data_IF_259170569472
#
_entry.id   IF_259170569472
#
_cell.length_a   1.000
_cell.length_b   1.000
_cell.length_c   1.000
_cell.angle_alpha   90.00
_cell.angle_beta   90.00
_cell.angle_gamma   90.00
#
_symmetry.space_group_name_H-M   'P 1'
#
loop_
_entity.id
_entity.type
_entity.pdbx_description
1 polymer ?
#
# COMPACT_ATOMS: atom_id res chain seq x y z
N UNK A 1 34.72 -20.72 -55.48
CA UNK A 1 34.35 -20.41 -54.04
C UNK A 1 34.94 -18.87 -53.16
N UNK A 2 34.65 -17.94 -52.84
CA UNK A 2 35.98 -17.02 -52.52
C UNK A 2 35.96 -17.40 -50.86
N UNK A 3 37.55 -16.82 -50.70
CA UNK A 3 37.86 -17.39 -48.92
C UNK A 3 37.34 -16.13 -48.17
N UNK A 4 36.66 -15.23 -48.71
CA UNK A 4 35.99 -13.93 -48.35
C UNK A 4 34.63 -14.14 -47.78
N UNK A 5 33.82 -15.41 -48.40
CA UNK A 5 32.35 -15.73 -47.47
C UNK A 5 32.50 -16.59 -46.67
N UNK A 6 33.57 -17.36 -46.13
CA UNK A 6 33.93 -18.46 -45.31
C UNK A 6 34.07 -17.01 -43.65
N UNK A 7 35.13 -16.04 -43.27
CA UNK A 7 34.98 -15.20 -42.58
C UNK A 7 33.69 -14.42 -42.22
N UNK A 8 32.97 -14.09 -43.24
CA UNK A 8 31.78 -13.54 -42.74
C UNK A 8 30.76 -14.89 -41.76
N UNK A 9 30.68 -15.57 -41.93
CA UNK A 9 29.66 -16.80 -41.12
C UNK A 9 30.39 -17.15 -40.14
N UNK A 10 31.39 -16.88 -39.87
CA UNK A 10 32.55 -16.97 -38.57
C UNK A 10 32.30 -16.32 -37.24
N UNK A 11 32.12 -14.98 -38.39
CA UNK A 11 32.05 -13.68 -37.14
C UNK A 11 30.82 -13.77 -37.00
N UNK A 12 29.63 -14.14 -37.72
CA UNK A 12 27.93 -13.64 -37.42
C UNK A 12 27.78 -14.99 -35.93
N UNK A 13 29.07 -16.02 -35.97
CA UNK A 13 27.82 -16.80 -35.36
C UNK A 13 28.46 -17.34 -34.03
N UNK A 14 30.31 -16.23 -34.12
CA UNK A 14 30.67 -15.85 -32.78
C UNK A 14 30.02 -14.76 -31.98
N UNK A 15 28.83 -14.19 -32.70
CA UNK A 15 28.62 -12.84 -32.31
C UNK A 15 27.01 -12.99 -31.27
N UNK A 16 26.55 -14.01 -32.02
CA UNK A 16 25.49 -14.84 -31.56
C UNK A 16 25.46 -15.84 -30.35
N UNK A 17 26.72 -16.38 -30.21
CA UNK A 17 26.87 -17.25 -28.68
C UNK A 17 27.02 -15.99 -27.66
N UNK A 18 28.14 -15.10 -27.74
CA UNK A 18 28.21 -14.17 -26.74
C UNK A 18 27.19 -13.58 -25.98
N UNK A 19 25.89 -13.24 -26.49
CA UNK A 19 24.91 -12.82 -26.21
C UNK A 19 23.93 -13.67 -25.23
N UNK A 20 23.79 -14.72 -25.75
CA UNK A 20 23.57 -15.80 -24.71
C UNK A 20 24.22 -16.18 -23.62
N UNK A 21 25.16 -15.82 -23.90
CA UNK A 21 26.22 -16.08 -22.47
C UNK A 21 25.68 -15.00 -21.27
N UNK A 22 25.99 -13.51 -21.86
CA UNK A 22 25.52 -12.39 -20.90
C UNK A 22 24.18 -12.63 -20.15
N UNK A 23 23.18 -12.86 -21.31
CA UNK A 23 22.00 -13.21 -21.03
C UNK A 23 21.52 -14.37 -19.55
N UNK A 24 22.79 -15.57 -19.68
CA UNK A 24 22.45 -16.57 -19.24
C UNK A 24 23.15 -16.25 -17.82
N UNK A 25 24.17 -15.58 -18.05
CA UNK A 25 25.42 -15.07 -16.42
C UNK A 25 24.06 -13.86 -15.72
N UNK A 26 23.74 -12.75 -16.68
CA UNK A 26 22.62 -12.44 -15.35
C UNK A 26 21.64 -13.08 -14.96
N UNK A 27 20.69 -14.27 -15.67
CA UNK A 27 19.74 -14.30 -14.84
C UNK A 27 20.33 -15.39 -13.75
N UNK A 28 21.68 -16.23 -13.93
CA UNK A 28 22.11 -16.48 -12.70
C UNK A 28 22.72 -16.06 -11.38
N UNK A 29 23.14 -14.84 -11.89
CA UNK A 29 23.60 -13.67 -10.83
C UNK A 29 22.70 -13.04 -9.59
N UNK A 30 20.61 -13.05 -10.85
CA UNK A 30 19.59 -12.66 -9.88
C UNK A 30 19.79 -13.13 -8.53
N UNK A 31 19.73 -14.82 -9.39
CA UNK A 31 19.29 -15.64 -7.79
C UNK A 31 20.24 -15.98 -6.92
N UNK A 32 21.25 -14.99 -6.87
CA UNK A 32 22.09 -15.78 -5.42
C UNK A 32 22.31 -14.16 -4.76
N UNK A 33 21.60 -13.22 -4.90
CA UNK A 33 21.70 -11.92 -4.29
C UNK A 33 21.08 -12.30 -2.67
N UNK A 34 21.90 -11.61 -1.54
CA UNK A 34 21.59 -11.61 -0.23
C UNK A 34 20.13 -11.27 -0.05
N UNK A 35 19.25 -11.48 1.11
CA UNK A 35 18.16 -10.48 1.18
C UNK A 35 19.07 -9.16 1.34
N UNK A 36 19.82 -8.92 2.12
CA UNK A 36 20.11 -7.41 2.28
C UNK A 36 20.88 -6.81 0.89
N UNK A 37 21.37 -7.46 0.11
CA UNK A 37 21.71 -6.76 -1.24
C UNK A 37 20.59 -6.26 -2.16
N UNK A 38 19.43 -7.31 -1.75
CA UNK A 38 18.40 -7.11 -2.37
C UNK A 38 17.31 -5.75 -2.01
N UNK A 39 17.66 -5.50 -0.64
CA UNK A 39 16.96 -4.40 -0.09
C UNK A 39 17.95 -3.08 -0.29
N UNK A 40 19.74 -2.95 -0.74
CA UNK A 40 20.16 -2.27 -0.93
C UNK A 40 20.20 -1.75 -2.15
N UNK A 41 19.51 -2.27 -3.35
CA UNK A 41 19.28 -1.90 -4.27
C UNK A 41 17.64 -1.95 -4.73
N UNK A 42 17.03 -1.97 -3.77
CA UNK A 42 15.66 -1.62 -3.15
C UNK A 42 15.90 -0.06 -2.76
N UNK A 43 16.60 0.66 -2.10
CA UNK A 43 17.28 1.88 -1.87
C UNK A 43 17.44 2.44 -2.79
N UNK A 44 18.31 1.93 -3.47
CA UNK A 44 18.74 2.60 -4.75
C UNK A 44 17.74 2.61 -5.37
N UNK A 45 17.00 1.89 -6.09
CA UNK A 45 15.93 2.16 -7.54
C UNK A 45 14.81 3.42 -6.53
N UNK A 46 14.59 3.56 -5.50
CA UNK A 46 13.91 4.24 -4.81
C UNK A 46 14.48 5.82 -3.93
N UNK A 47 15.82 5.93 -5.02
CA UNK A 47 16.36 7.52 -5.04
C UNK A 47 17.48 7.60 -3.72
N UNK A 48 17.94 5.95 -3.41
CA UNK A 48 18.84 6.28 -2.56
C UNK A 48 18.94 6.70 -1.03
N UNK A 49 19.32 6.16 -0.02
CA UNK A 49 19.65 6.61 1.46
C UNK A 49 19.52 7.44 1.72
N UNK A 50 20.46 8.24 1.35
CA UNK A 50 20.73 9.87 1.59
C UNK A 50 19.25 10.81 1.27
N UNK A 51 18.69 10.52 0.01
CA UNK A 51 17.66 11.37 -0.36
C UNK A 51 16.65 10.82 0.23
N UNK A 52 16.49 9.66 0.93
CA UNK A 52 15.02 9.46 2.21
C UNK A 52 15.31 10.03 3.76
N UNK A 53 16.70 9.56 3.86
CA UNK A 53 17.01 10.32 5.17
C UNK A 53 16.88 11.85 5.62
N UNK A 54 16.91 12.48 4.15
CA UNK A 54 16.45 14.21 3.55
C UNK A 54 15.14 14.19 3.57
N UNK A 55 13.78 13.32 3.68
CA UNK A 55 12.51 13.61 3.89
C UNK A 55 12.32 13.40 4.81
N UNK A 56 11.49 14.41 5.36
CA UNK A 56 10.99 15.15 6.90
C UNK A 56 9.58 14.97 6.93
N UNK A 57 8.94 15.53 5.95
CA UNK A 57 7.97 15.20 5.47
C UNK A 57 6.91 14.93 3.86
N UNK A 58 6.14 14.39 4.18
CA UNK A 58 5.34 13.83 2.28
C UNK A 58 4.00 14.63 2.56
N UNK A 59 3.39 15.14 1.46
CA UNK A 59 1.90 15.27 1.24
C UNK A 59 1.45 14.57 0.43
N UNK A 60 0.02 14.17 0.54
CA UNK A 60 -0.30 13.37 -0.71
C UNK A 60 -1.66 13.68 -1.30
N UNK A 61 -2.12 13.87 -2.35
CA UNK A 61 -3.35 14.44 -3.15
C UNK A 61 -3.68 13.70 -3.78
N UNK A 62 -5.06 13.11 -3.68
CA UNK A 62 -6.24 12.10 -4.56
C UNK A 62 -6.93 11.74 -4.20
N UNK A 63 -7.44 10.64 -4.81
CA UNK A 63 -8.64 10.10 -4.25
C UNK A 63 -8.64 8.67 -4.07
N UNK A 64 -9.57 8.40 -2.87
CA UNK A 64 -9.56 7.00 -2.69
C UNK A 64 -10.94 6.01 -2.54
N UNK A 65 -11.45 5.01 -2.91
CA UNK A 65 -12.41 4.50 -3.18
C UNK A 65 -13.25 4.15 -1.76
N UNK A 66 -14.47 4.41 -2.03
CA UNK A 66 -15.16 4.53 -0.75
C UNK A 66 -16.51 3.71 -0.94
N UNK A 67 -16.99 3.00 -0.27
CA UNK A 67 -18.09 2.41 -0.62
C UNK A 67 -18.34 1.47 -1.38
N UNK A 68 -19.76 1.15 -2.51
CA UNK A 68 -19.52 0.12 -3.30
C UNK A 68 -20.87 -1.13 -2.62
N UNK A 69 -21.68 -1.30 -3.38
CA UNK A 69 -22.74 -2.65 -2.62
C UNK A 69 -22.24 -4.10 -2.41
N UNK A 70 -20.80 -4.13 -2.71
CA UNK A 70 -20.33 -5.65 -2.52
C UNK A 70 -19.59 -5.80 -1.06
N UNK A 71 -20.24 -5.38 -0.47
CA UNK A 71 -19.89 -5.52 1.04
C UNK A 71 -21.23 -6.29 1.78
N UNK A 72 -21.18 -7.43 1.73
CA UNK A 72 -22.18 -7.91 2.27
C UNK A 72 -22.47 -7.22 3.59
N UNK A 73 -23.85 -6.75 3.91
CA UNK A 73 -24.76 -6.11 4.56
C UNK A 73 -24.28 -7.47 5.56
N UNK A 74 -24.52 -7.66 6.70
CA UNK A 74 -24.95 -8.34 7.95
C UNK A 74 -26.37 -8.61 7.87
N UNK A 75 -26.51 -9.98 7.66
CA UNK A 75 -27.74 -10.82 7.15
C UNK A 75 -29.03 -9.84 8.68
N UNK A 76 -30.02 -8.38 8.32
CA UNK A 76 -30.66 -8.57 8.73
C UNK A 76 -31.66 -9.53 9.33
N UNK A 77 -31.80 -9.63 10.51
CA UNK A 77 -32.47 -10.67 11.20
C UNK A 77 -34.21 -10.80 10.45
N UNK A 78 -34.70 -11.69 9.57
CA UNK A 78 -35.38 -11.96 8.33
C UNK A 78 -36.94 -11.44 9.51
N UNK A 79 -37.63 -10.29 8.81
CA UNK A 79 -39.13 -10.19 9.44
C UNK A 79 -40.23 -11.62 9.13
N UNK A 80 -40.76 -12.06 10.22
CA UNK A 80 -41.82 -13.06 9.94
C UNK A 80 -42.67 -13.02 8.40
N UNK A 81 -42.25 -14.59 8.09
CA UNK A 81 -42.87 -15.19 7.30
C UNK A 81 -44.12 -14.93 6.52
N UNK A 82 -44.06 -13.42 6.47
CA UNK A 82 -45.59 -13.38 5.20
C UNK A 82 -45.40 -11.60 4.47
N UNK A 83 -44.11 -11.66 4.33
CA UNK A 83 -43.96 -10.34 3.37
C UNK A 83 -43.54 -11.21 1.72
N UNK A 84 -44.41 -10.92 1.01
CA UNK A 84 -43.96 -10.91 -0.42
C UNK A 84 -42.39 -10.28 -0.67
N UNK A 85 -42.18 -11.37 -1.61
CA UNK A 85 -40.30 -11.27 -1.57
C UNK A 85 -40.54 -9.76 -2.77
N UNK A 86 -40.12 -8.88 -2.29
CA UNK A 86 -39.81 -7.39 -3.08
C UNK A 86 -38.49 -8.06 -3.93
N UNK A 87 -38.51 -8.48 -4.66
CA UNK A 87 -37.02 -8.36 -5.49
C UNK A 87 -36.77 -7.09 -5.37
N UNK A 88 -35.92 -6.67 -4.33
CA UNK A 88 -35.28 -4.75 -4.38
C UNK A 88 -34.24 -5.03 -5.36
N UNK A 89 -34.25 -4.39 -6.82
CA UNK A 89 -33.34 -4.66 -7.66
C UNK A 89 -32.03 -3.74 -7.00
N UNK A 90 -31.09 -4.84 -7.13
CA UNK A 90 -29.92 -4.28 -6.46
C UNK A 90 -29.40 -3.17 -7.22
N UNK A 91 -29.40 -2.23 -6.99
CA UNK A 91 -28.81 -0.98 -8.11
C UNK A 91 -27.37 -1.10 -7.62
N UNK A 92 -26.42 -1.35 -8.73
CA UNK A 92 -25.02 -1.13 -8.32
C UNK A 92 -24.82 0.41 -7.72
N UNK A 93 -24.69 0.55 -6.55
CA UNK A 93 -23.62 1.28 -6.43
C UNK A 93 -22.41 1.74 -6.60
N UNK A 94 -22.54 2.54 -7.56
CA UNK A 94 -20.45 2.79 -7.76
C UNK A 94 -19.65 3.05 -6.87
N UNK A 95 -18.50 2.43 -6.74
CA UNK A 95 -17.34 2.75 -5.95
C UNK A 95 -17.60 4.36 -6.09
N UNK A 96 -17.65 4.99 -4.73
CA UNK A 96 -17.41 6.16 -4.76
C UNK A 96 -15.87 6.73 -4.72
N UNK A 97 -15.45 7.99 -5.74
CA UNK A 97 -14.37 8.14 -5.62
C UNK A 97 -14.27 9.73 -4.28
N UNK A 98 -13.57 9.13 -3.19
CA UNK A 98 -13.29 10.33 -2.29
C UNK A 98 -11.78 11.13 -2.68
N UNK A 99 -11.90 12.45 -2.89
CA UNK A 99 -10.37 13.33 -2.72
C UNK A 99 -10.59 13.27 -1.34
N UNK A 100 -8.85 13.14 -1.43
CA UNK A 100 -8.56 12.97 -0.03
C UNK A 100 -7.01 13.78 -0.28
N UNK A 101 -6.52 14.10 1.04
CA UNK A 101 -4.61 15.21 1.25
C UNK A 101 -4.56 14.10 2.50
N UNK A 102 -3.25 13.56 2.39
CA UNK A 102 -2.63 12.72 3.69
C UNK A 102 -1.23 13.24 3.80
N UNK A 103 -0.97 14.14 4.49
CA UNK A 103 -0.10 14.26 5.36
C UNK A 103 0.97 13.87 6.41
N UNK A 104 1.99 13.67 6.31
CA UNK A 104 3.32 12.30 6.85
C UNK A 104 4.06 13.40 7.36
N UNK A 105 4.51 13.43 8.49
CA UNK A 105 5.83 13.95 9.07
C UNK A 105 6.87 13.48 10.20
N UNK A 106 7.92 13.31 10.31
CA UNK A 106 8.94 12.90 11.22
C UNK A 106 8.55 13.45 12.25
N UNK A 107 8.55 12.59 13.46
CA UNK A 107 8.56 11.02 13.94
C UNK A 107 7.38 10.94 13.50
N UNK A 108 6.85 9.92 12.95
CA UNK A 108 5.36 8.76 12.77
C UNK A 108 4.04 9.82 13.07
N UNK A 109 4.26 11.17 12.22
CA UNK A 109 3.15 11.93 12.30
C UNK A 109 2.32 11.85 11.16
N UNK A 110 0.62 11.75 11.36
CA UNK A 110 -0.12 11.29 10.08
C UNK A 110 -1.49 12.22 10.35
N UNK A 111 -1.88 12.92 9.04
CA UNK A 111 -3.12 13.58 9.34
C UNK A 111 -3.92 12.93 8.05
N UNK A 112 -4.91 12.56 7.50
CA UNK A 112 -5.76 12.33 6.97
C UNK A 112 -7.03 13.16 6.86
N UNK A 113 -7.01 14.09 5.31
CA UNK A 113 -8.51 14.01 5.27
C UNK A 113 -9.11 13.81 3.96
N UNK A 114 -10.27 13.23 4.60
CA UNK A 114 -11.47 12.78 4.06
C UNK A 114 -12.35 13.75 3.25
N UNK A 115 -12.73 13.83 2.06
CA UNK A 115 -13.72 15.02 1.64
C UNK A 115 -15.02 14.21 1.14
N UNK A 116 -15.95 14.61 1.69
CA UNK A 116 -17.43 13.74 1.39
C UNK A 116 -18.68 14.29 1.65
N UNK A 117 -19.31 14.72 0.18
CA UNK A 117 -20.33 15.72 0.38
C UNK A 117 -20.18 17.10 0.53
N UNK A 118 -19.34 17.59 0.59
CA UNK A 118 -18.69 18.99 1.20
C UNK A 118 -18.18 18.72 2.47
N UNK A 119 -18.29 17.89 3.22
CA UNK A 119 -17.93 17.43 4.84
C UNK A 119 -16.54 16.53 4.63
N UNK A 120 -15.77 17.46 5.77
CA UNK A 120 -14.06 16.70 6.05
C UNK A 120 -14.48 15.58 7.09
N UNK A 121 -13.99 14.71 6.87
CA UNK A 121 -13.29 13.62 7.84
C UNK A 121 -11.92 13.72 8.16
N UNK A 122 -11.59 14.04 9.86
CA UNK A 122 -10.04 14.14 9.76
C UNK A 122 -10.24 12.72 10.66
N UNK A 123 -8.52 12.57 10.35
CA UNK A 123 -7.91 11.44 10.72
C UNK A 123 -6.59 12.04 11.62
N UNK A 124 -5.94 11.93 13.10
CA UNK A 124 -4.72 12.80 13.00
C UNK A 124 -3.86 11.76 14.23
N UNK A 125 -2.66 11.16 13.69
CA UNK A 125 -1.72 10.73 14.76
C UNK A 125 -0.50 11.49 14.94
N UNK A 126 -0.57 12.21 16.27
CA UNK A 126 0.50 12.86 16.78
C UNK A 126 2.08 11.95 16.81
N UNK A 127 1.80 10.96 16.48
CA UNK A 127 3.25 10.33 16.88
C UNK A 127 2.98 9.39 18.41
N UNK A 128 2.35 9.58 19.48
CA UNK A 128 1.61 9.18 20.36
C UNK A 128 -0.06 9.33 21.05
N UNK A 129 -0.85 10.34 20.14
CA UNK A 129 -2.37 11.05 20.54
C UNK A 129 -3.11 10.65 19.19
N UNK A 130 -4.12 9.85 18.98
CA UNK A 130 -4.82 9.73 17.73
C UNK A 130 -5.93 10.28 17.99
N UNK A 131 -6.66 11.28 17.07
CA UNK A 131 -7.87 11.64 16.71
C UNK A 131 -8.18 11.22 15.45
N UNK A 132 -10.27 12.05 15.75
CA UNK A 132 -10.72 11.61 14.42
C UNK A 132 -12.27 12.60 14.47
N UNK A 133 -12.25 13.36 13.80
CA UNK A 133 -13.49 13.91 13.24
C UNK A 133 -14.60 12.95 12.03
N UNK A 134 -15.44 12.60 11.92
CA UNK A 134 -16.61 11.89 11.03
C UNK A 134 -17.70 12.85 10.62
N UNK A 135 -18.10 13.78 10.24
CA UNK A 135 -19.32 15.03 10.41
C UNK A 135 -20.33 14.29 9.36
N UNK A 136 -19.88 13.38 8.34
CA UNK A 136 -21.01 12.16 7.99
C UNK A 136 -21.89 11.45 8.70
N UNK A 137 -20.91 10.64 9.47
CA UNK A 137 -21.88 9.62 10.40
C UNK A 137 -22.04 10.54 11.56
N UNK A 138 -23.12 11.80 11.31
CA UNK A 138 -23.73 12.62 12.24
C UNK A 138 -22.92 12.42 13.66
N UNK A 139 -21.24 12.45 13.70
CA UNK A 139 -20.56 12.85 14.68
C UNK A 139 -19.63 13.77 14.80
N UNK A 140 -20.58 15.24 15.02
CA UNK A 140 -19.83 16.55 14.75
C UNK A 140 -18.77 16.98 15.76
N UNK A 141 -18.20 15.85 16.70
CA UNK A 141 -17.04 15.91 17.72
C UNK A 141 -16.04 15.13 17.66
N UNK A 142 -14.64 15.83 18.18
CA UNK A 142 -13.89 15.25 17.81
C UNK A 142 -13.81 14.09 18.82
N UNK A 143 -13.19 12.75 18.39
CA UNK A 143 -13.30 11.61 19.21
C UNK A 143 -11.42 11.15 19.31
N UNK A 144 -11.57 10.80 20.28
CA UNK A 144 -9.91 10.32 20.67
C UNK A 144 -9.52 8.75 19.58
N UNK A 145 -9.02 8.18 19.16
CA UNK A 145 -8.92 6.73 18.92
C UNK A 145 -8.95 5.94 19.56
N UNK A 146 -9.61 4.91 18.99
CA UNK A 146 -9.93 3.07 20.33
C UNK A 146 -8.89 2.63 20.26
N UNK A 147 -8.48 1.88 21.64
CA UNK A 147 -7.02 1.30 21.90
C UNK A 147 -6.74 0.50 19.72
N UNK A 148 -7.46 0.03 19.20
CA UNK A 148 -7.39 -0.52 18.16
C UNK A 148 -7.25 -0.25 16.92
N UNK A 149 -7.59 1.23 16.99
CA UNK A 149 -6.78 2.56 15.94
C UNK A 149 -5.61 2.82 16.51
N UNK A 150 -5.53 3.25 17.66
CA UNK A 150 -4.07 3.35 18.02
C UNK A 150 -2.99 2.34 18.24
N UNK A 151 -3.56 0.86 17.97
CA UNK A 151 -2.68 -0.24 17.51
C UNK A 151 -2.32 -0.15 16.06
N UNK A 152 -2.91 0.48 15.46
CA UNK A 152 -2.80 0.53 14.03
C UNK A 152 -1.90 1.50 13.55
N UNK A 153 -2.46 2.99 14.10
CA UNK A 153 -1.73 4.08 13.65
C UNK A 153 -0.10 3.76 14.52
N UNK A 154 -0.17 2.93 15.53
CA UNK A 154 1.31 2.72 15.44
C UNK A 154 2.33 1.66 15.11
N UNK A 155 1.75 1.04 14.52
CA UNK A 155 2.03 0.08 13.33
C UNK A 155 2.02 0.36 11.88
N UNK A 156 1.86 1.60 11.64
CA UNK A 156 2.02 2.37 10.46
C UNK A 156 3.07 2.32 9.86
N UNK A 157 3.75 1.90 8.93
CA UNK A 157 5.54 2.49 8.43
C UNK A 157 5.55 3.48 8.47
N UNK A 158 7.33 4.40 8.67
CA UNK A 158 7.55 5.71 8.28
C UNK A 158 7.16 6.32 7.23
N UNK A 159 7.58 7.13 6.88
CA UNK A 159 7.60 7.72 5.29
C UNK A 159 7.98 7.33 4.50
N UNK A 160 9.46 6.74 4.94
CA UNK A 160 10.47 5.91 3.79
C UNK A 160 10.20 4.37 3.72
N UNK A 161 8.87 3.79 4.39
CA UNK A 161 8.76 2.46 4.16
C UNK A 161 9.39 1.45 5.19
N UNK A 162 9.44 0.59 5.21
CA UNK A 162 9.84 -0.67 6.08
C UNK A 162 11.59 -1.18 5.57
N UNK A 163 12.01 -0.90 4.28
CA UNK A 163 13.46 -1.44 4.17
C UNK A 163 14.29 -0.50 4.03
N UNK A 164 14.07 0.94 3.61
CA UNK A 164 14.88 1.69 4.35
C UNK A 164 15.47 2.34 6.00
N UNK A 165 16.27 2.12 6.12
CA UNK A 165 17.26 1.72 7.41
C UNK A 165 16.91 0.77 8.42
N UNK A 166 15.97 -0.31 7.27
CA UNK A 166 15.63 -1.32 8.56
C UNK A 166 16.11 -1.83 9.49
N UNK A 167 17.76 -2.14 9.73
CA UNK A 167 18.54 -2.67 11.07
C UNK A 167 18.56 -1.28 11.50
N UNK A 168 18.39 -0.18 11.34
CA UNK A 168 18.45 0.96 12.45
C UNK A 168 17.14 0.90 13.27
N UNK A 169 16.05 0.58 12.63
CA UNK A 169 14.62 0.33 12.94
C UNK A 169 14.93 -0.90 13.53
N UNK A 170 15.33 -2.02 13.96
CA UNK A 170 15.50 -2.99 14.70
C UNK A 170 14.53 -4.38 13.52
N UNK A 171 14.35 -3.50 12.29
CA UNK A 171 14.05 -4.74 11.68
C UNK A 171 15.08 -5.73 11.20
N UNK A 172 14.22 -7.47 11.28
CA UNK A 172 15.59 -8.47 10.31
C UNK A 172 14.74 -8.91 9.18
N UNK A 173 15.64 -9.02 8.17
CA UNK A 173 15.02 -9.32 6.74
C UNK A 173 16.14 -10.70 6.65
N UNK A 174 14.74 -11.21 5.99
CA UNK A 174 15.38 -12.92 5.44
C UNK A 174 14.58 -13.14 3.84
N UNK A 175 15.62 -13.88 3.23
CA UNK A 175 15.00 -14.15 1.96
C UNK A 175 14.14 -15.05 1.79
N UNK A 176 13.07 -15.10 1.16
CA UNK A 176 11.80 -16.34 1.21
C UNK A 176 12.38 -17.25 0.00
N UNK A 177 12.83 -16.38 -1.11
CA UNK A 177 12.57 -17.23 -2.05
C UNK A 177 12.02 -16.62 -3.21
N UNK A 178 12.11 -16.79 -5.01
CA UNK A 178 11.56 -15.94 -5.85
C UNK A 178 9.74 -16.63 -5.80
N UNK A 179 8.97 -15.42 -6.30
CA UNK A 179 7.75 -15.86 -6.11
C UNK A 179 7.34 -14.51 -7.37
N UNK A 180 6.36 -15.37 -8.38
CA UNK A 180 5.73 -14.30 -9.24
C UNK A 180 4.73 -13.95 -8.47
N UNK A 181 4.82 -12.16 -9.07
CA UNK A 181 3.17 -11.31 -8.73
C UNK A 181 2.66 -11.19 -10.04
N UNK A 182 1.85 -11.21 -10.10
CA UNK A 182 1.80 -11.02 -11.83
C UNK A 182 2.11 -11.62 -12.55
N UNK A 183 2.52 -11.16 -13.60
CA UNK A 183 3.69 -11.88 -14.55
C UNK A 183 4.93 -11.06 -14.49
N UNK A 184 4.97 -10.83 -13.34
CA UNK A 184 6.93 -10.26 -12.73
C UNK A 184 7.13 -11.31 -11.91
N UNK A 185 8.43 -11.67 -11.72
CA UNK A 185 9.45 -12.64 -11.07
C UNK A 185 9.86 -11.32 -10.14
N UNK A 186 9.70 -11.74 -8.74
CA UNK A 186 9.90 -10.96 -7.99
C UNK A 186 11.01 -12.01 -6.70
N UNK A 187 11.68 -10.73 -5.91
CA UNK A 187 12.25 -11.82 -4.29
C UNK A 187 11.14 -11.54 -3.48
N UNK A 188 10.93 -12.55 -2.51
CA UNK A 188 10.15 -12.62 -1.29
C UNK A 188 11.01 -12.52 -0.25
N UNK A 189 11.01 -11.36 0.80
CA UNK A 189 11.48 -10.64 1.46
C UNK A 189 10.36 -11.10 2.59
N UNK A 190 11.30 -11.66 4.11
CA UNK A 190 10.14 -11.86 5.58
C UNK A 190 10.93 -10.72 6.05
N UNK A 191 9.97 -9.63 6.41
CA UNK A 191 10.76 -8.27 7.55
C UNK A 191 10.26 -9.08 9.12
N UNK A 192 11.14 -9.12 9.63
CA UNK A 192 9.95 -9.27 11.05
C UNK A 192 10.92 -7.89 12.42
N UNK A 193 9.95 -7.62 12.67
CA UNK A 193 10.69 -6.02 13.27
C UNK A 193 10.35 -6.39 14.73
N UNK A 194 11.50 -5.73 15.66
CA UNK A 194 11.79 -5.81 17.20
C UNK A 194 10.74 -6.36 17.89
N UNK A 195 9.56 -6.29 17.87
CA UNK A 195 8.25 -6.57 18.41
C UNK A 195 7.98 -7.57 18.05
N UNK A 196 8.62 -8.60 17.01
CA UNK A 196 7.71 -9.79 16.48
C UNK A 196 7.13 -9.96 15.47
N UNK A 197 6.49 -8.92 14.79
CA UNK A 197 6.01 -9.24 14.18
C UNK A 197 6.31 -9.40 12.64
N UNK A 198 5.97 -10.04 11.81
CA UNK A 198 6.53 -10.89 10.58
C UNK A 198 5.68 -10.28 9.58
N UNK A 199 5.88 -9.84 8.36
CA UNK A 199 5.70 -9.18 7.04
C UNK A 199 5.61 -10.00 6.23
N UNK A 200 5.59 -9.54 4.57
CA UNK A 200 6.32 -10.09 3.93
C UNK A 200 6.09 -8.90 2.83
N UNK A 201 7.40 -8.71 2.05
CA UNK A 201 7.26 -7.80 0.80
C UNK A 201 8.06 -8.78 -0.20
N UNK A 202 7.19 -7.72 -1.49
CA UNK A 202 7.41 -8.47 -3.02
C UNK A 202 8.41 -7.45 -3.50
N UNK A 203 9.63 -7.27 -3.65
CA UNK A 203 10.64 -6.49 -4.68
C UNK A 203 11.00 -7.68 -5.87
N UNK A 204 10.76 -6.13 -7.31
CA UNK A 204 10.05 -7.01 -8.69
C UNK A 204 11.68 -6.69 -8.82
N UNK A 205 12.00 -8.31 -9.59
CA UNK A 205 13.39 -8.73 -9.93
C UNK A 205 14.18 -7.67 -11.17
N UNK A 206 13.39 -7.28 -11.39
CA UNK A 206 14.19 -6.31 -12.50
C UNK A 206 14.28 -4.37 -12.07
N UNK A 207 12.79 -4.23 -11.53
CA UNK A 207 13.12 -2.61 -11.06
C UNK A 207 14.05 -2.73 -9.84
N UNK A 208 13.92 -3.64 -9.15
CA UNK A 208 13.87 -3.67 -7.64
C UNK A 208 13.36 -2.43 -6.67
N UNK A 209 11.94 -2.32 -7.14
CA UNK A 209 10.95 -1.32 -6.61
C UNK A 209 10.08 -2.48 -5.99
N UNK A 210 8.87 -1.75 -5.28
CA UNK A 210 7.93 -2.68 -4.23
C UNK A 210 7.10 -3.17 -5.24
N UNK A 211 6.47 -4.61 -5.55
CA UNK A 211 6.00 -5.01 -6.25
C UNK A 211 4.46 -4.94 -5.34
N UNK A 212 4.78 -5.52 -4.23
CA UNK A 212 3.35 -5.52 -3.11
C UNK A 212 3.81 -5.74 -1.64
N UNK A 213 3.39 -5.63 -0.31
CA UNK A 213 3.25 -5.75 0.76
C UNK A 213 2.11 -6.81 1.72
N UNK A 214 2.40 -7.20 2.61
CA UNK A 214 1.27 -7.65 2.84
C UNK A 214 0.58 -6.49 4.00
N UNK A 215 -0.58 -6.28 3.84
CA UNK A 215 -1.27 -5.01 4.83
C UNK A 215 -2.01 -5.79 6.36
N UNK A 216 -2.22 -4.83 6.97
CA UNK A 216 -2.49 -6.06 8.12
C UNK A 216 -4.11 -6.01 7.74
N UNK A 217 -4.40 -7.53 8.84
CA UNK A 217 -5.31 -8.28 8.17
C UNK A 217 -6.77 -7.40 8.58
N UNK A 218 -8.23 -7.64 7.35
CA UNK A 218 -8.92 -7.12 7.84
C UNK A 218 -10.71 -7.90 8.70
N UNK A 219 -10.50 -7.11 9.58
CA UNK A 219 -12.08 -8.22 10.32
C UNK A 219 -12.96 -8.08 9.15
N UNK A 220 -13.40 -9.36 8.63
CA UNK A 220 -14.44 -9.21 7.27
C UNK A 220 -15.58 -10.25 8.33
N UNK A 221 -16.76 -10.42 8.70
CA UNK A 221 -17.83 -11.28 9.24
C UNK A 221 -17.55 -12.40 10.69
N UNK A 222 -16.80 -11.01 11.17
CA UNK A 222 -15.97 -11.72 12.29
C UNK A 222 -14.45 -12.31 12.19
N UNK A 223 -14.51 -13.08 11.26
CA UNK A 223 -12.86 -13.43 11.05
C UNK A 223 -12.33 -12.29 9.97
N UNK A 224 -10.59 -12.69 10.36
CA UNK A 224 -9.46 -11.92 9.91
C UNK A 224 -9.21 -12.50 8.30
N UNK A 225 -9.25 -11.55 7.93
CA UNK A 225 -8.88 -11.95 6.30
C UNK A 225 -7.22 -11.36 6.09
N UNK A 226 -6.69 -11.69 5.35
CA UNK A 226 -5.14 -11.42 4.85
C UNK A 226 -5.65 -10.09 3.57
N UNK A 227 -4.66 -9.16 3.48
CA UNK A 227 -4.60 -8.01 3.04
C UNK A 227 -3.51 -8.02 2.32
N UNK A 228 -3.43 -7.91 0.89
CA UNK A 228 -2.12 -7.66 -0.02
C UNK A 228 -2.37 -6.08 -0.27
N UNK A 229 -1.12 -5.05 -0.48
CA UNK A 229 -1.20 -3.51 -0.82
C UNK A 229 -0.44 -3.91 -2.15
N UNK A 230 -1.02 -3.40 -3.34
CA UNK A 230 0.11 -3.89 -4.85
C UNK A 230 0.42 -2.42 -4.78
N UNK A 231 1.46 -2.04 -4.97
CA UNK A 231 2.11 -0.97 -5.50
C UNK A 231 2.14 -0.69 -7.33
N UNK A 232 1.86 0.35 -7.87
CA UNK A 232 2.01 0.31 -9.22
C UNK A 232 2.05 2.17 -9.54
N UNK A 233 2.87 2.38 -10.43
CA UNK A 233 2.56 3.38 -11.26
C UNK A 233 3.95 4.34 -10.59
N UNK A 234 5.09 4.07 -10.18
CA UNK A 234 5.89 4.75 -10.19
C UNK A 234 6.21 5.69 -10.34
N UNK A 235 6.46 7.19 -10.33
CA UNK A 235 7.04 8.38 -10.68
C UNK A 235 7.76 9.19 -9.82
N UNK A 236 8.72 9.32 -10.95
CA UNK A 236 9.95 10.41 -9.81
C UNK A 236 9.48 11.61 -9.61
N UNK A 237 9.68 11.63 -8.01
CA UNK A 237 9.53 13.21 -7.81
C UNK A 237 10.64 13.23 -6.11
N UNK A 238 11.02 14.68 -6.62
CA UNK A 238 12.40 15.07 -6.08
C UNK A 238 13.33 13.61 -5.95
N UNK A 239 13.80 13.16 -7.28
CA UNK A 239 14.90 12.16 -7.53
C UNK A 239 14.43 10.98 -6.49
N UNK A 240 13.27 10.89 -6.20
CA UNK A 240 12.49 9.80 -5.06
C UNK A 240 11.08 9.28 -5.96
N UNK A 241 11.54 7.55 -6.13
CA UNK A 241 10.08 6.85 -6.58
C UNK A 241 9.44 6.49 -6.10
N UNK A 242 8.05 7.39 -6.23
CA UNK A 242 6.68 7.08 -5.60
C UNK A 242 5.91 6.18 -6.13
N UNK A 243 5.73 5.48 -5.64
CA UNK A 243 3.96 5.07 -6.09
C UNK A 243 2.62 5.48 -6.28
N UNK A 244 2.22 5.86 -7.73
CA UNK A 244 0.87 6.75 -7.73
C UNK A 244 -0.15 5.47 -7.65
N UNK A 245 -0.54 4.59 -7.82
CA UNK A 245 -1.66 3.67 -7.30
C UNK A 245 -1.34 2.61 -6.42
N UNK A 246 -2.17 2.51 -5.27
CA UNK A 246 -2.06 1.22 -4.38
C UNK A 246 -3.27 0.81 -4.17
N UNK A 247 -3.68 -0.31 -4.70
CA UNK A 247 -4.20 -1.35 -4.78
C UNK A 247 -4.64 -2.08 -3.76
N UNK A 248 -5.34 -2.24 -2.77
CA UNK A 248 -5.91 -2.98 -1.92
C UNK A 248 -6.41 -4.57 -2.07
N UNK A 249 -5.93 -5.18 -1.76
CA UNK A 249 -6.95 -6.64 -2.17
C UNK A 249 -7.04 -7.54 -0.86
N UNK A 250 -8.80 -7.73 -0.25
CA UNK A 250 -8.83 -8.28 1.05
C UNK A 250 -8.62 -10.06 0.50
N UNK A 251 -8.10 -10.91 0.84
CA UNK A 251 -7.68 -12.66 0.35
C UNK A 251 -9.25 -13.39 1.40
N UNK A 252 -9.85 -13.96 0.19
CA UNK A 252 -10.21 -15.17 0.95
C UNK A 252 -9.81 -16.13 1.98
N UNK A 253 -10.89 -16.52 3.02
CA UNK A 253 -9.88 -17.29 3.70
C UNK A 253 -10.91 -18.85 3.80
N UNK A 254 -10.07 -19.81 4.01
CA UNK A 254 -10.76 -20.67 3.80
C UNK A 254 -11.81 -21.18 4.44
N UNK A 255 -12.74 -21.62 4.07
CA UNK A 255 -14.48 -21.82 4.70
C UNK A 255 -14.23 -22.70 5.88
N UNK A 256 -15.06 -22.02 7.20
CA UNK A 256 -15.00 -22.32 8.43
C UNK A 256 -16.09 -23.60 8.16
N UNK A 257 -15.94 -24.31 9.08
CA UNK A 257 -17.02 -25.46 8.75
C UNK A 257 -18.80 -25.11 9.09
N UNK A 258 -19.36 -23.40 9.59
CA UNK A 258 -20.37 -22.96 8.98
C UNK A 258 -21.13 -22.16 7.90
N UNK A 259 -20.10 -22.46 6.73
CA UNK A 259 -20.81 -22.32 5.55
C UNK A 259 -20.70 -20.83 5.11
N UNK A 260 -20.29 -20.14 5.92
CA UNK A 260 -20.23 -18.73 5.55
C UNK A 260 -19.44 -18.64 4.13
N UNK A 261 -19.99 -17.81 2.95
CA UNK A 261 -19.44 -17.82 1.94
C UNK A 261 -18.48 -16.82 1.82
N UNK A 262 -17.85 -16.98 1.06
CA UNK A 262 -16.24 -15.94 1.02
C UNK A 262 -17.01 -15.16 -0.07
N UNK A 263 -17.89 -13.69 0.02
CA UNK A 263 -18.45 -13.02 -0.47
C UNK A 263 -16.76 -11.94 -1.01
N UNK A 264 -16.74 -11.92 -2.31
CA UNK A 264 -15.40 -11.43 -3.19
C UNK A 264 -15.59 -10.20 -2.40
N UNK A 265 -14.62 -9.51 -1.75
CA UNK A 265 -14.14 -8.06 -1.50
C UNK A 265 -13.52 -7.21 -3.04
N UNK A 266 -13.85 -6.34 -3.44
CA UNK A 266 -13.45 -5.79 -4.95
C UNK A 266 -12.08 -4.87 -4.54
N UNK A 267 -11.62 -5.12 -5.14
CA UNK A 267 -10.12 -4.51 -4.42
C UNK A 267 -10.25 -2.85 -4.49
N UNK A 268 -9.84 -2.44 -3.52
CA UNK A 268 -9.88 -1.09 -3.28
C UNK A 268 -8.17 -0.04 -3.56
N UNK A 269 -8.61 1.04 -4.50
CA UNK A 269 -7.42 2.14 -5.38
C UNK A 269 -7.66 3.15 -4.63
N UNK A 270 -6.24 3.26 -3.87
CA UNK A 270 -5.84 4.57 -3.63
C UNK A 270 -5.04 5.52 -5.17
N UNK A 271 -5.47 6.51 -5.81
CA UNK A 271 -5.13 7.37 -7.22
C UNK A 271 -4.42 8.14 -6.47
N UNK A 272 -3.35 8.61 -6.59
CA UNK A 272 -2.09 9.90 -6.40
C UNK A 272 -2.19 10.84 -7.05
N UNK A 273 -3.03 12.05 -7.56
CA UNK A 273 -2.56 12.56 -8.36
C UNK A 273 -1.54 13.70 -8.00
N UNK A 274 -1.29 14.39 -6.59
CA UNK A 274 -0.31 14.78 -6.93
C UNK A 274 1.12 14.17 -5.20
N UNK A 275 2.21 14.29 -5.46
CA UNK A 275 3.37 14.59 -4.29
C UNK A 275 4.02 15.60 -4.33
N UNK A 276 4.23 15.95 -2.44
CA UNK A 276 5.34 17.17 -2.68
C UNK A 276 6.18 16.43 -1.09
N UNK A 277 7.44 16.76 -1.71
CA UNK A 277 8.63 16.06 -0.63
C UNK A 277 8.73 17.31 0.01
N UNK A 278 8.93 16.99 1.20
CA UNK A 278 8.88 18.05 2.57
C UNK A 278 8.42 19.98 2.33
N UNK A 279 7.09 19.31 2.48
CA UNK A 279 6.27 20.75 2.47
C UNK A 279 6.49 21.44 3.50
N UNK A 280 6.36 22.76 3.91
CA UNK A 280 6.29 23.61 4.78
C UNK A 280 5.14 23.26 5.18
N UNK A 281 5.13 22.32 6.55
CA UNK A 281 3.69 21.63 7.16
C UNK A 281 3.89 22.49 8.76
N UNK A 282 2.99 22.98 9.30
CA UNK A 282 2.51 23.75 10.56
C UNK A 282 2.51 22.39 11.75
N UNK A 283 3.19 22.80 12.70
CA UNK A 283 3.05 21.68 13.99
C UNK A 283 1.43 21.48 14.09
N UNK A 284 0.66 22.51 14.15
CA UNK A 284 -0.75 22.26 14.73
C UNK A 284 -1.50 21.41 13.79
N UNK A 285 -1.03 21.30 12.71
CA UNK A 285 -1.69 19.79 11.73
C UNK A 285 -1.75 19.10 12.39
N UNK A 286 -0.38 18.45 12.64
CA UNK A 286 -0.50 17.30 13.75
C UNK A 286 -1.52 17.26 14.92
N UNK A 287 -2.01 18.31 15.21
CA UNK A 287 -2.80 18.67 17.02
C UNK A 287 -3.84 18.14 16.37
N UNK A 288 -4.49 17.89 18.17
CA UNK A 288 -6.33 17.56 17.48
C UNK A 288 -6.94 18.58 16.90
N UNK A 289 -7.83 17.67 16.18
CA UNK A 289 -8.60 18.66 15.20
C UNK A 289 -8.93 19.82 15.92
N UNK A 290 -9.55 21.24 15.83
CA UNK A 290 -10.74 22.35 15.91
C UNK A 290 -11.58 22.04 15.18
N UNK A 291 -12.75 22.27 15.86
CA UNK A 291 -14.19 21.98 15.00
C UNK A 291 -14.18 23.48 14.73
N UNK A 292 -13.78 24.14 13.73
CA UNK A 292 -13.96 25.33 13.71
C UNK A 292 -15.95 25.81 14.00
N UNK A 293 -15.95 26.87 14.48
CA UNK A 293 -17.69 27.84 14.68
C UNK A 293 -17.35 28.20 13.49
N UNK A 294 -17.96 27.73 11.89
CA UNK A 294 -18.16 28.24 11.27
C UNK A 294 -18.66 27.70 9.52
N UNK A 295 -20.10 27.16 10.59
CA UNK A 295 -21.20 26.74 9.44
C UNK A 295 -22.72 27.01 10.40
N UNK A 296 -22.95 27.97 10.17
CA UNK A 296 -24.25 28.14 10.55
C UNK A 296 -24.52 27.93 8.91
N UNK A 297 -25.70 26.46 8.90
CA UNK A 297 -26.67 26.53 7.73
C UNK A 297 -28.11 27.48 8.04
N UNK A 298 -27.72 28.21 7.13
CA UNK A 298 -29.10 28.75 6.55
C UNK A 298 -29.92 28.19 5.65
#
# INVERSE_FOLDING_TARGET
MSRKSLIVVVVCISLTLAISFAAAAEIQTAANLSAAAIVDKNVSARGGLQAWRAVHAMSFEGKMGAGGNRRATLPVAAPDRRSVEQVIPSRPVDEAQLPFVMEMARPGKMRLELTFNGQKAIQVFDGTNGWKLRPFLNRRVVEPFTPDEMKTASLQPDLDGPLVDYAAKGTKIELVGMEKVEDRDTYKLKLTTKNGHATHVWIDAQTFLEAKIEGQPRRLDGVYHPVEIYYRDYRQVNGLQVPYVLETKVLPVAQTAQGMRNTPVPPEKIIIDKVVVNPNLEESRFSKPEIGVGSKAN
#
